data_IF_701782036421
#
_entry.id   IF_701782036421
#
_cell.length_a   1.000
_cell.length_b   1.000
_cell.length_c   1.000
_cell.angle_alpha   90.00
_cell.angle_beta   90.00
_cell.angle_gamma   90.00
#
_symmetry.space_group_name_H-M   'P 1'
#
loop_
_entity.id
_entity.type
_entity.pdbx_description
1 polymer ?
#
# COMPACT_ATOMS: atom_id res chain seq x y z
N UNK A 1 -39.94 -16.63 -49.07
CA UNK A 1 -39.60 -16.31 -47.70
C UNK A 1 -38.19 -16.01 -47.01
N UNK A 2 -37.67 -15.48 -46.88
CA UNK A 2 -36.62 -15.34 -46.59
C UNK A 2 -36.54 -13.74 -45.38
N UNK A 3 -35.62 -14.33 -44.57
CA UNK A 3 -36.18 -13.15 -43.09
C UNK A 3 -34.55 -12.49 -43.38
N UNK A 4 -34.74 -11.58 -43.38
CA UNK A 4 -33.78 -10.30 -42.79
C UNK A 4 -33.45 -10.31 -41.44
N UNK A 5 -32.21 -10.33 -41.03
CA UNK A 5 -31.48 -10.44 -39.61
C UNK A 5 -31.37 -8.64 -39.43
N UNK A 6 -31.96 -8.06 -38.40
CA UNK A 6 -31.94 -6.91 -38.36
C UNK A 6 -30.42 -6.72 -37.24
N UNK A 7 -29.49 -6.40 -37.77
CA UNK A 7 -28.27 -6.33 -36.61
C UNK A 7 -28.45 -4.92 -36.06
N UNK A 8 -28.40 -5.80 -34.47
CA UNK A 8 -28.82 -5.09 -33.20
C UNK A 8 -27.27 -3.56 -33.31
N UNK A 9 -27.94 -2.07 -32.71
CA UNK A 9 -26.88 -1.35 -32.95
C UNK A 9 -26.72 -1.42 -31.44
N UNK A 10 -25.22 -1.18 -31.41
CA UNK A 10 -24.91 -0.68 -29.58
C UNK A 10 -24.79 0.50 -29.42
N UNK A 11 -25.53 0.59 -29.12
CA UNK A 11 -26.01 2.20 -27.98
C UNK A 11 -24.68 2.40 -27.50
N UNK A 12 -23.50 3.00 -27.41
CA UNK A 12 -22.70 3.81 -26.71
C UNK A 12 -23.47 4.92 -26.07
N UNK A 13 -23.20 4.84 -24.21
CA UNK A 13 -23.58 5.80 -23.53
C UNK A 13 -22.87 7.31 -23.06
N UNK A 14 -22.02 7.03 -24.19
CA UNK A 14 -20.96 8.20 -24.05
C UNK A 14 -21.32 9.61 -25.08
N UNK A 15 -22.04 8.82 -26.43
CA UNK A 15 -22.12 10.04 -27.45
C UNK A 15 -23.81 10.84 -27.50
N UNK A 16 -24.36 10.95 -26.39
CA UNK A 16 -25.45 11.72 -25.59
C UNK A 16 -25.36 13.15 -25.50
N UNK A 17 -23.97 13.64 -26.00
CA UNK A 17 -23.24 15.18 -24.85
C UNK A 17 -23.68 15.93 -26.73
N UNK A 18 -24.65 16.44 -27.23
CA UNK A 18 -24.60 17.31 -28.31
C UNK A 18 -23.07 18.55 -28.11
N UNK A 19 -22.12 18.14 -28.91
CA UNK A 19 -20.98 18.96 -29.13
C UNK A 19 -21.50 19.97 -30.09
N UNK A 20 -22.32 21.25 -29.66
CA UNK A 20 -22.41 22.42 -30.31
C UNK A 20 -21.26 22.97 -30.92
N UNK A 21 -20.77 22.35 -32.30
CA UNK A 21 -19.52 22.99 -32.95
C UNK A 21 -19.42 24.41 -33.21
N UNK A 22 -18.28 24.51 -32.69
CA UNK A 22 -17.43 25.94 -33.10
C UNK A 22 -15.72 25.13 -33.52
N UNK A 23 -15.38 25.04 -34.95
CA UNK A 23 -14.36 24.42 -34.82
C UNK A 23 -13.78 25.68 -35.23
N UNK A 24 -12.88 26.25 -33.56
CA UNK A 24 -11.86 27.24 -34.10
C UNK A 24 -10.63 26.46 -34.08
N UNK A 25 -9.76 26.23 -34.76
CA UNK A 25 -8.61 25.31 -35.11
C UNK A 25 -6.91 26.76 -34.37
N UNK A 26 -7.25 26.54 -33.38
CA UNK A 26 -6.44 27.02 -32.05
C UNK A 26 -5.59 26.45 -31.84
N UNK A 27 -3.59 26.45 -32.31
CA UNK A 27 -2.50 25.78 -32.01
C UNK A 27 -2.26 26.23 -30.13
N UNK A 28 -2.39 25.05 -29.61
CA UNK A 28 -2.59 25.11 -28.35
C UNK A 28 -1.23 25.64 -27.78
N UNK A 29 -1.53 27.20 -27.15
CA UNK A 29 -0.54 27.82 -26.27
C UNK A 29 -0.13 27.35 -25.55
N UNK A 30 0.93 26.39 -25.29
CA UNK A 30 0.88 25.55 -23.79
C UNK A 30 0.73 27.07 -23.09
N UNK A 31 0.46 26.88 -21.68
CA UNK A 31 -0.33 27.46 -20.90
C UNK A 31 0.81 27.41 -19.75
N UNK A 32 1.51 28.32 -19.33
CA UNK A 32 1.83 28.52 -17.72
C UNK A 32 1.45 27.27 -17.12
N UNK A 33 0.20 27.28 -17.01
CA UNK A 33 -1.00 26.15 -15.79
C UNK A 33 -0.03 24.83 -16.50
N UNK A 34 -0.56 24.58 -17.49
CA UNK A 34 -0.31 23.11 -18.19
C UNK A 34 0.90 22.60 -17.44
N UNK A 35 2.16 23.33 -17.53
CA UNK A 35 3.29 22.95 -17.58
C UNK A 35 3.62 22.86 -16.13
N UNK A 36 2.83 23.68 -15.03
CA UNK A 36 3.13 23.90 -13.35
C UNK A 36 2.25 22.62 -12.80
N UNK A 37 0.55 22.31 -14.09
CA UNK A 37 0.30 21.17 -13.24
C UNK A 37 1.09 19.59 -13.49
N UNK A 38 1.73 19.53 -14.67
CA UNK A 38 2.73 18.60 -15.55
C UNK A 38 3.71 18.66 -14.70
N UNK A 39 4.43 19.70 -14.01
CA UNK A 39 5.50 19.22 -12.74
C UNK A 39 5.18 18.99 -11.42
N UNK A 40 3.97 19.52 -11.43
CA UNK A 40 3.41 19.33 -10.17
C UNK A 40 3.21 17.42 -10.22
N UNK A 41 2.54 16.54 -11.43
CA UNK A 41 2.41 15.30 -11.11
C UNK A 41 3.63 14.41 -11.68
N UNK A 42 4.57 15.37 -12.30
CA UNK A 42 5.65 14.61 -12.18
C UNK A 42 6.34 14.54 -11.07
N UNK A 43 6.53 15.77 -9.58
CA UNK A 43 6.55 15.35 -8.67
C UNK A 43 5.70 14.02 -7.87
N UNK A 44 5.14 13.59 -8.19
CA UNK A 44 4.28 12.55 -7.60
C UNK A 44 4.83 11.22 -8.44
N UNK A 45 6.24 11.30 -8.24
CA UNK A 45 6.57 9.95 -8.90
C UNK A 45 6.71 8.91 -7.89
N UNK A 46 6.29 8.03 -8.01
CA UNK A 46 6.40 6.68 -7.36
C UNK A 46 7.57 6.35 -7.09
N UNK A 47 8.23 6.43 -5.52
CA UNK A 47 9.81 6.18 -5.57
C UNK A 47 9.88 5.04 -5.11
N UNK A 48 11.00 4.05 -5.36
CA UNK A 48 11.32 2.23 -4.52
C UNK A 48 12.22 3.02 -3.68
N UNK A 49 12.09 2.61 -2.70
CA UNK A 49 13.59 3.06 -1.83
C UNK A 49 13.33 1.76 -0.65
N UNK A 50 14.26 1.33 -0.40
CA UNK A 50 14.83 0.22 0.95
C UNK A 50 14.77 0.87 2.40
N UNK A 51 14.01 -0.01 3.08
CA UNK A 51 13.35 1.22 4.26
C UNK A 51 14.32 -0.18 5.03
N UNK A 52 14.52 0.34 6.39
CA UNK A 52 14.62 -0.33 7.79
C UNK A 52 13.28 -0.54 8.31
N UNK A 53 12.99 -1.57 9.09
CA UNK A 53 11.62 -1.99 9.53
C UNK A 53 11.32 -0.70 10.87
N UNK A 54 12.50 -0.33 11.90
CA UNK A 54 12.59 0.82 12.86
C UNK A 54 11.70 2.32 11.98
N UNK A 55 11.81 2.36 10.42
CA UNK A 55 11.71 3.60 9.74
C UNK A 55 10.11 3.53 9.30
N UNK A 56 9.54 2.19 9.70
CA UNK A 56 8.17 1.97 9.19
C UNK A 56 6.94 1.67 10.47
N UNK A 57 6.07 2.28 10.08
CA UNK A 57 4.36 2.01 10.72
C UNK A 57 3.42 1.16 9.93
N UNK A 58 2.88 0.61 10.63
CA UNK A 58 1.64 -0.05 10.38
C UNK A 58 0.40 0.97 10.54
N UNK A 59 -0.89 0.82 9.68
CA UNK A 59 -1.75 2.19 9.66
C UNK A 59 -2.48 1.55 10.05
N UNK A 60 -2.82 2.26 11.92
CA UNK A 60 -3.26 1.96 12.77
C UNK A 60 -4.95 1.09 12.44
N UNK A 61 -5.79 2.15 11.37
CA UNK A 61 -7.00 1.86 11.07
C UNK A 61 -6.91 1.27 10.21
N UNK A 62 -6.05 -0.15 9.77
CA UNK A 62 -6.05 -0.89 8.77
C UNK A 62 -7.53 -2.18 9.45
N UNK A 63 -8.63 -2.20 8.45
CA UNK A 63 -9.52 -3.62 8.58
C UNK A 63 -8.79 -4.82 8.94
N UNK A 64 -8.11 -5.35 8.45
CA UNK A 64 -7.57 -6.84 8.76
C UNK A 64 -6.75 -6.72 9.10
N UNK A 65 -6.63 -6.55 11.15
CA UNK A 65 -5.52 -6.50 12.01
C UNK A 65 -4.69 -7.68 12.00
N UNK A 66 -3.28 -7.64 11.85
CA UNK A 66 -2.47 -8.84 12.11
C UNK A 66 -1.89 -9.23 13.67
N UNK A 67 -1.50 -7.66 14.24
CA UNK A 67 -1.22 -8.11 15.76
C UNK A 67 -1.94 -8.45 16.29
N UNK A 68 -1.94 -9.16 17.48
CA UNK A 68 -2.83 -9.04 18.73
C UNK A 68 -3.29 -7.70 19.55
N UNK A 69 -4.34 -7.76 20.18
CA UNK A 69 -5.00 -6.32 20.39
C UNK A 69 -3.92 -5.66 21.64
N UNK A 70 -3.22 -6.71 22.83
CA UNK A 70 -1.98 -6.16 23.13
C UNK A 70 -1.24 -5.30 23.17
N UNK A 71 -0.34 -5.94 21.68
CA UNK A 71 0.79 -5.52 21.76
C UNK A 71 0.85 -4.30 20.56
N UNK A 72 -0.50 -4.22 19.70
CA UNK A 72 -0.79 -3.08 18.72
C UNK A 72 -1.41 -2.20 19.59
N UNK A 73 -1.81 -2.17 20.79
CA UNK A 73 -1.59 -0.76 22.02
C UNK A 73 -0.38 -0.15 22.34
N UNK A 74 0.43 -1.19 22.79
CA UNK A 74 1.78 -0.74 23.63
C UNK A 74 2.42 -0.23 22.24
N UNK A 75 2.50 -0.48 21.01
CA UNK A 75 3.18 -0.29 19.54
C UNK A 75 2.72 1.15 19.42
N UNK A 76 1.26 0.93 18.96
CA UNK A 76 0.55 2.28 18.95
C UNK A 76 0.47 3.64 20.03
N UNK A 77 1.32 3.40 21.30
CA UNK A 77 1.62 4.46 22.33
C UNK A 77 2.88 4.75 22.34
N UNK A 78 3.36 4.18 21.33
CA UNK A 78 5.14 3.98 21.37
C UNK A 78 5.66 3.44 22.99
N UNK A 79 5.55 2.82 23.46
CA UNK A 79 6.28 1.84 24.70
C UNK A 79 6.90 0.36 24.12
N UNK A 80 6.64 0.00 23.20
CA UNK A 80 7.36 -0.89 22.33
C UNK A 80 7.81 -0.32 20.92
N UNK A 81 8.59 -0.90 20.15
CA UNK A 81 8.96 -0.96 18.37
C UNK A 81 8.46 -1.80 18.19
N UNK A 82 8.69 -1.83 17.21
CA UNK A 82 8.49 -2.90 15.99
C UNK A 82 9.17 -4.53 16.26
N UNK A 83 10.07 -4.38 16.80
CA UNK A 83 11.07 -5.88 17.21
C UNK A 83 10.61 -6.31 18.03
N UNK A 84 10.77 -5.58 19.37
CA UNK A 84 9.54 -6.02 20.81
C UNK A 84 8.83 -6.21 20.83
N UNK A 85 7.75 -5.55 19.17
CA UNK A 85 6.55 -6.08 19.08
C UNK A 85 6.45 -7.85 18.24
N UNK A 86 7.45 -7.53 17.85
CA UNK A 86 7.68 -9.28 17.42
C UNK A 86 8.19 -10.14 18.07
N UNK A 87 9.23 -10.09 18.71
CA UNK A 87 9.08 -10.91 19.91
C UNK A 87 8.27 -10.90 20.86
N UNK A 88 7.62 -10.03 21.28
CA UNK A 88 6.41 -10.44 22.24
C UNK A 88 5.39 -10.96 21.48
N UNK A 89 5.46 -11.13 20.39
CA UNK A 89 4.11 -12.06 19.45
C UNK A 89 4.59 -13.45 19.22
N UNK A 90 5.71 -13.26 19.11
CA UNK A 90 6.30 -14.77 19.32
C UNK A 90 6.50 -15.40 20.60
N UNK A 91 6.16 -14.67 21.56
CA UNK A 91 5.83 -15.47 22.48
C UNK A 91 4.88 -15.80 23.80
N UNK A 92 3.49 -15.12 22.73
CA UNK A 92 2.59 -15.64 22.96
C UNK A 92 2.45 -17.15 21.83
N UNK A 93 2.92 -17.34 20.91
CA UNK A 93 2.87 -18.81 20.52
C UNK A 93 2.85 -20.10 21.19
N UNK A 94 3.24 -19.82 22.52
CA UNK A 94 3.66 -20.65 23.88
C UNK A 94 2.25 -21.00 23.90
N UNK A 95 1.43 -19.93 24.47
CA UNK A 95 -0.03 -20.47 25.07
C UNK A 95 -1.24 -20.47 24.04
N UNK A 96 -0.76 -20.18 22.74
CA UNK A 96 -1.92 -20.22 21.59
C UNK A 96 -1.75 -20.51 20.24
N UNK A 97 -1.84 -21.84 20.06
CA UNK A 97 -1.75 -22.36 18.36
C UNK A 97 -2.02 -21.48 17.26
N UNK A 98 -3.19 -20.82 17.59
CA UNK A 98 -3.45 -19.69 16.77
C UNK A 98 -2.92 -18.76 16.27
N UNK A 99 -1.99 -18.27 16.61
CA UNK A 99 -0.85 -17.65 17.04
C UNK A 99 0.06 -18.17 16.10
N UNK A 100 0.66 -19.30 16.39
CA UNK A 100 1.68 -20.11 16.27
C UNK A 100 1.04 -20.58 14.43
N UNK A 101 0.19 -20.45 13.75
CA UNK A 101 0.14 -20.99 12.55
C UNK A 101 0.39 -19.63 11.79
N UNK A 102 -0.01 -18.38 12.24
CA UNK A 102 0.16 -17.04 11.78
C UNK A 102 1.34 -16.54 11.59
N UNK A 103 1.89 -16.58 12.84
CA UNK A 103 3.86 -16.73 12.52
C UNK A 103 4.45 -17.40 11.49
N UNK A 104 3.95 -18.76 11.77
CA UNK A 104 4.77 -19.50 10.70
C UNK A 104 4.52 -19.53 9.36
N UNK A 105 3.20 -18.81 8.88
CA UNK A 105 2.65 -18.33 7.68
C UNK A 105 4.01 -17.10 7.53
N UNK A 106 4.66 -16.37 8.38
CA UNK A 106 4.62 -15.00 7.86
C UNK A 106 6.55 -14.89 7.81
N UNK A 107 7.21 -16.10 8.52
CA UNK A 107 8.13 -16.40 8.59
C UNK A 107 8.42 -17.01 7.57
N UNK A 108 7.82 -18.68 7.35
CA UNK A 108 8.23 -18.85 5.58
C UNK A 108 8.04 -17.72 4.47
N UNK A 109 7.03 -16.88 4.73
CA UNK A 109 6.93 -15.61 3.62
C UNK A 109 8.95 -14.77 3.47
N UNK A 110 8.94 -14.84 5.22
CA UNK A 110 10.42 -14.00 5.32
C UNK A 110 11.26 -14.49 4.62
N UNK A 111 11.39 -15.79 4.81
CA UNK A 111 12.40 -16.67 4.43
C UNK A 111 12.55 -16.51 2.46
N UNK A 112 11.60 -16.97 1.90
CA UNK A 112 11.31 -16.58 0.42
C UNK A 112 12.31 -15.04 0.16
N UNK A 113 12.17 -14.18 1.11
CA UNK A 113 12.59 -13.20 0.74
C UNK A 113 14.35 -13.28 0.38
N UNK A 114 15.02 -14.10 1.29
CA UNK A 114 16.39 -14.14 1.19
C UNK A 114 16.75 -15.33 0.04
N UNK A 115 15.58 -15.76 -0.60
CA UNK A 115 16.01 -16.51 -1.55
C UNK A 115 15.41 -16.06 -3.32
N UNK A 116 14.28 -15.10 -2.84
CA UNK A 116 14.34 -14.88 -4.32
C UNK A 116 13.74 -13.37 -4.44
N UNK A 117 14.11 -12.50 -3.15
CA UNK A 117 13.86 -11.32 -2.86
C UNK A 117 12.17 -10.98 -2.81
N UNK A 118 12.09 -9.57 -1.99
CA UNK A 118 10.76 -9.00 -1.80
C UNK A 118 10.47 -9.10 -3.67
N UNK A 119 9.56 -9.26 -4.33
CA UNK A 119 8.82 -9.21 -5.60
C UNK A 119 8.13 -7.97 -5.89
N UNK A 120 7.36 -7.62 -4.22
CA UNK A 120 6.02 -6.86 -4.55
C UNK A 120 6.43 -5.94 -3.17
N UNK A 121 6.88 -4.49 -3.61
CA UNK A 121 6.95 -3.69 -2.35
C UNK A 121 6.13 -2.91 -1.33
N UNK A 122 6.51 -2.36 -0.20
CA UNK A 122 5.47 -2.14 0.58
C UNK A 122 5.27 -0.80 0.44
N UNK A 123 3.89 -0.55 0.06
CA UNK A 123 3.58 0.78 -0.31
C UNK A 123 3.08 1.44 0.98
N UNK A 124 2.67 3.34 0.82
CA UNK A 124 2.73 3.96 1.93
C UNK A 124 3.34 5.64 1.86
N UNK A 125 3.26 6.12 2.63
CA UNK A 125 3.19 7.48 2.70
C UNK A 125 4.73 8.25 3.67
N UNK A 126 5.42 8.63 3.63
CA UNK A 126 6.20 9.46 4.37
C UNK A 126 5.13 10.69 5.62
N UNK A 127 4.82 10.35 6.71
CA UNK A 127 3.98 11.30 7.74
C UNK A 127 5.64 11.46 8.94
N UNK A 128 4.71 12.97 9.04
CA UNK A 128 5.65 13.53 10.34
C UNK A 128 4.74 12.81 11.12
N UNK A 129 5.84 12.10 12.19
CA UNK A 129 6.10 11.73 13.82
C UNK A 129 6.05 12.90 14.48
N UNK A 130 5.47 12.44 15.99
CA UNK A 130 5.54 13.63 17.04
C UNK A 130 6.75 13.75 17.52
N UNK A 131 7.91 13.12 17.34
CA UNK A 131 9.42 13.69 17.58
C UNK A 131 9.90 14.59 16.90
N UNK A 132 9.55 14.82 15.53
CA UNK A 132 9.83 15.87 14.16
C UNK A 132 10.36 15.02 13.33
N UNK A 133 10.68 13.49 13.33
CA UNK A 133 11.11 12.35 12.49
C UNK A 133 10.11 12.14 11.26
N UNK A 134 10.76 11.68 10.11
CA UNK A 134 9.41 10.77 9.26
C UNK A 134 9.70 9.48 9.65
N UNK A 135 8.34 9.11 9.58
CA UNK A 135 8.29 7.71 9.53
C UNK A 135 7.27 7.09 8.15
N UNK A 136 8.02 6.09 7.53
CA UNK A 136 6.79 5.35 6.14
C UNK A 136 5.75 4.87 7.02
N UNK A 137 4.07 5.32 6.81
CA UNK A 137 3.03 4.88 6.87
C UNK A 137 2.91 3.73 6.24
N UNK A 138 2.53 2.36 6.69
CA UNK A 138 1.87 1.64 5.64
C UNK A 138 0.49 1.22 5.45
N UNK A 139 0.73 1.95 3.92
CA UNK A 139 -1.11 1.28 3.69
C UNK A 139 -1.07 0.38 3.20
N UNK A 140 -0.07 -0.35 2.19
CA UNK A 140 -0.15 -1.59 1.39
C UNK A 140 0.88 -2.67 2.07
N UNK A 141 0.86 -3.84 2.11
CA UNK A 141 2.16 -4.57 2.81
C UNK A 141 2.36 -4.96 4.16
N UNK A 142 1.81 -5.08 4.91
CA UNK A 142 2.00 -5.12 6.31
C UNK A 142 2.36 -6.30 6.69
N UNK A 143 1.83 -7.60 5.89
CA UNK A 143 2.57 -8.84 6.14
C UNK A 143 3.89 -9.39 5.59
N UNK A 144 4.49 -8.47 4.83
CA UNK A 144 5.80 -8.31 4.40
C UNK A 144 6.73 -7.88 5.07
N UNK A 145 6.36 -6.40 6.05
CA UNK A 145 6.76 -6.01 7.12
C UNK A 145 6.77 -6.91 8.14
N UNK A 146 5.97 -7.66 8.88
CA UNK A 146 5.77 -8.57 10.22
C UNK A 146 6.79 -9.44 9.41
N UNK A 147 7.05 -10.28 8.44
CA UNK A 147 7.62 -11.05 7.92
C UNK A 147 9.25 -10.99 8.24
N UNK A 148 9.37 -9.72 8.16
CA UNK A 148 10.76 -9.48 8.21
C UNK A 148 10.96 -8.66 9.60
N UNK A 149 10.41 -7.89 10.19
CA UNK A 149 10.35 -7.97 11.95
C UNK A 149 10.40 -9.47 12.52
N UNK A 150 9.69 -10.37 12.07
CA UNK A 150 9.75 -11.75 13.15
C UNK A 150 11.31 -12.35 12.35
N UNK A 151 11.62 -12.49 11.58
CA UNK A 151 12.76 -13.00 11.22
C UNK A 151 14.17 -12.44 12.05
N UNK A 152 13.89 -11.31 12.45
CA UNK A 152 15.08 -10.64 13.28
C UNK A 152 15.16 -10.53 14.66
N UNK A 153 13.31 -10.78 15.08
CA UNK A 153 13.40 -11.60 16.72
C UNK A 153 12.86 -12.71 16.88
N UNK A 154 13.30 -13.67 16.31
CA UNK A 154 13.60 -15.46 15.88
C UNK A 154 14.37 -16.02 16.35
#
# INVERSE_FOLDING_TARGET
>A
MTSSARKRKRHNAFEDFPVDGDQSTETPRRSILSERVEAEEQSRLERIERLNPSQMIPDRFQPRRLLPASIREDLFSGKIDCYQAAAEWISMTKNDQGYQAEIDRLLAMGESFEEYGQIKPITGSWVPASDGRHVFLIETGERRFWAVCLLVAA
#
